data_IF_305924692070
#
_entry.id   IF_305924692070
#
_cell.length_a   1.000
_cell.length_b   1.000
_cell.length_c   1.000
_cell.angle_alpha   90.00
_cell.angle_beta   90.00
_cell.angle_gamma   90.00
#
_symmetry.space_group_name_H-M   'P 1'
#
loop_
_entity.id
_entity.type
_entity.pdbx_description
1 polymer ?
#
# COMPACT_ATOMS: atom_id res chain seq x y z
N UNK A 1 0.92 26.11 -33.84
CA UNK A 1 0.01 26.47 -32.52
C UNK A 1 0.00 25.08 -32.03
N UNK A 2 0.50 24.54 -30.79
CA UNK A 2 -0.01 23.20 -29.99
C UNK A 2 -1.01 23.36 -29.61
N UNK A 3 -2.06 22.60 -29.86
CA UNK A 3 -3.64 22.40 -29.60
C UNK A 3 -3.40 21.74 -27.93
N UNK A 4 -3.68 22.73 -27.05
CA UNK A 4 -3.80 22.26 -25.93
C UNK A 4 -4.46 21.33 -25.14
N UNK A 5 -3.75 20.17 -25.19
CA UNK A 5 -4.88 19.06 -24.54
C UNK A 5 -5.89 19.29 -23.55
N UNK A 6 -7.24 19.35 -24.13
CA UNK A 6 -7.99 19.42 -22.63
C UNK A 6 -8.21 18.58 -21.55
N UNK A 7 -8.11 19.22 -21.05
CA UNK A 7 -7.62 18.13 -18.92
C UNK A 7 -8.95 17.80 -18.72
N UNK A 8 -9.95 17.21 -19.80
CA UNK A 8 -10.96 16.19 -19.30
C UNK A 8 -10.62 15.39 -18.91
N UNK A 9 -11.71 14.92 -17.41
CA UNK A 9 -10.69 13.61 -16.74
C UNK A 9 -10.57 12.34 -17.85
N UNK A 10 -11.73 12.24 -18.54
CA UNK A 10 -11.47 11.10 -19.30
C UNK A 10 -10.97 10.46 -20.60
N UNK A 11 -10.09 11.84 -20.79
CA UNK A 11 -8.93 11.75 -21.78
C UNK A 11 -7.78 11.48 -21.14
N UNK A 12 -7.10 10.81 -19.74
CA UNK A 12 -6.20 11.06 -19.14
C UNK A 12 -6.19 9.83 -19.06
N UNK A 13 -4.57 9.69 -19.97
CA UNK A 13 -3.81 8.13 -19.62
C UNK A 13 -4.39 6.97 -17.94
N UNK A 14 -4.86 5.94 -18.60
CA UNK A 14 -5.08 4.85 -17.08
C UNK A 14 -3.96 5.12 -16.19
N UNK A 15 -3.97 5.14 -14.74
CA UNK A 15 -3.17 5.46 -13.48
C UNK A 15 -1.92 3.91 -13.84
N UNK A 16 -0.93 4.44 -14.11
CA UNK A 16 0.23 2.79 -13.71
C UNK A 16 -0.42 2.31 -13.26
N UNK A 17 -0.26 1.17 -13.16
CA UNK A 17 -0.29 0.01 -12.69
C UNK A 17 0.33 0.25 -10.59
N UNK A 18 -0.03 0.30 -9.96
CA UNK A 18 0.52 0.97 -8.55
C UNK A 18 0.45 0.13 -7.50
N UNK A 19 2.18 -0.74 -6.88
CA UNK A 19 2.68 -1.63 -6.65
C UNK A 19 2.15 -2.43 -5.91
N UNK A 20 1.85 -3.53 -5.73
CA UNK A 20 0.96 -4.91 -5.03
C UNK A 20 2.22 -4.70 -3.97
N UNK A 21 1.77 -4.73 -2.65
CA UNK A 21 2.34 -4.95 -1.39
C UNK A 21 2.37 -6.57 -0.89
N UNK A 22 3.59 -7.22 -1.51
CA UNK A 22 3.29 -8.20 -0.97
C UNK A 22 4.09 -8.14 0.68
N UNK A 23 3.18 -8.98 1.86
CA UNK A 23 3.78 -8.66 3.09
C UNK A 23 4.74 -9.66 3.31
N UNK A 24 5.40 -9.36 4.11
CA UNK A 24 6.57 -10.06 4.54
C UNK A 24 6.28 -11.32 5.51
N UNK A 25 6.91 -12.19 5.53
CA UNK A 25 6.48 -13.45 6.77
C UNK A 25 6.29 -13.06 8.11
N UNK A 26 6.99 -11.68 8.47
CA UNK A 26 6.65 -11.23 9.87
C UNK A 26 5.77 -10.61 9.95
N UNK A 27 4.81 -10.19 8.53
CA UNK A 27 4.19 -9.28 8.62
C UNK A 27 2.61 -10.05 8.84
N UNK A 28 2.76 -11.06 8.21
CA UNK A 28 1.93 -12.72 7.58
C UNK A 28 1.39 -13.30 9.10
N UNK A 29 2.93 -13.47 9.82
CA UNK A 29 2.62 -13.67 11.23
C UNK A 29 1.80 -12.99 12.21
N UNK A 30 2.00 -11.47 12.10
CA UNK A 30 1.30 -10.41 12.59
C UNK A 30 -0.31 -10.57 12.34
N UNK A 31 -0.45 -10.36 10.93
CA UNK A 31 -1.98 -10.64 10.98
C UNK A 31 -2.71 -12.19 10.99
N UNK A 32 -2.09 -13.10 11.15
CA UNK A 32 -2.74 -14.35 11.89
C UNK A 32 -3.17 -14.34 13.14
N UNK A 33 -2.28 -13.62 14.48
CA UNK A 33 -2.45 -13.12 15.69
C UNK A 33 -3.20 -12.45 15.61
N UNK A 34 -3.46 -11.34 15.03
CA UNK A 34 -4.79 -10.79 14.90
C UNK A 34 -6.13 -11.20 14.40
N UNK A 35 -5.88 -12.23 13.81
CA UNK A 35 -7.45 -12.72 13.35
C UNK A 35 -7.60 -13.83 14.16
N UNK A 36 -6.65 -14.34 14.96
CA UNK A 36 -6.92 -15.36 15.95
C UNK A 36 -7.62 -14.85 17.00
N UNK A 37 -6.94 -13.38 17.66
CA UNK A 37 -7.26 -12.87 18.35
C UNK A 37 -8.69 -12.12 18.85
N UNK A 38 -9.27 -11.98 17.06
CA UNK A 38 -10.38 -11.25 17.14
C UNK A 38 -11.49 -12.36 16.65
N UNK A 39 -10.96 -13.94 16.80
CA UNK A 39 -12.21 -14.91 16.15
C UNK A 39 -12.43 -14.71 14.43
N UNK A 40 -11.09 -13.89 13.95
CA UNK A 40 -11.56 -13.60 12.72
C UNK A 40 -10.62 -15.09 11.54
N UNK A 41 -11.52 -15.69 10.97
CA UNK A 41 -10.98 -16.79 9.92
C UNK A 41 -9.65 -16.06 9.31
N UNK A 42 -8.45 -16.95 9.16
CA UNK A 42 -7.28 -16.13 8.29
C UNK A 42 -6.95 -17.25 7.12
N UNK A 43 -6.48 -16.84 6.18
CA UNK A 43 -6.53 -15.60 5.73
C UNK A 43 -7.75 -14.36 5.53
N UNK A 44 -7.60 -12.84 5.73
CA UNK A 44 -8.43 -11.76 5.75
C UNK A 44 -8.19 -10.80 5.26
N UNK A 45 -8.90 -10.12 4.16
CA UNK A 45 -8.33 -8.75 3.73
C UNK A 45 -7.94 -7.66 5.11
N UNK A 46 -9.16 -7.34 5.87
CA UNK A 46 -8.76 -6.10 7.61
C UNK A 46 -7.44 -6.46 7.59
N UNK A 47 -7.03 -7.49 8.51
CA UNK A 47 -6.05 -8.31 9.13
C UNK A 47 -4.21 -7.91 7.86
N UNK A 48 -4.85 -8.31 6.82
CA UNK A 48 -3.64 -8.41 5.88
C UNK A 48 -3.71 -6.82 5.57
N UNK A 49 -4.46 -6.09 5.05
CA UNK A 49 -4.73 -4.81 5.03
C UNK A 49 -3.60 -3.78 6.15
N UNK A 50 -4.07 -4.15 7.52
CA UNK A 50 -3.85 -3.56 8.84
C UNK A 50 -2.26 -3.58 8.66
N UNK A 51 -1.67 -5.38 8.57
CA UNK A 51 -0.20 -5.32 8.47
C UNK A 51 0.81 -4.58 7.14
N UNK A 52 0.02 -4.50 5.91
CA UNK A 52 0.25 -4.23 4.75
C UNK A 52 0.73 -2.90 5.48
N UNK A 53 -0.31 -1.68 6.12
CA UNK A 53 -0.30 -0.64 6.73
C UNK A 53 1.08 -0.28 7.49
N UNK A 54 1.21 -0.92 8.52
CA UNK A 54 2.01 -1.34 9.43
C UNK A 54 3.81 -1.46 8.86
N UNK A 55 3.58 -2.76 8.02
CA UNK A 55 4.59 -2.60 6.93
C UNK A 55 5.18 -1.05 5.85
N UNK A 56 3.88 -0.76 5.26
CA UNK A 56 4.91 0.64 4.54
C UNK A 56 4.96 1.40 5.42
N UNK A 57 4.39 1.76 6.63
CA UNK A 57 4.69 3.09 7.82
C UNK A 57 6.46 2.68 8.22
N UNK A 58 6.56 1.44 8.18
CA UNK A 58 8.18 0.78 8.63
C UNK A 58 9.05 1.14 8.08
N UNK A 59 8.50 0.76 6.64
CA UNK A 59 9.70 1.11 5.32
C UNK A 59 9.73 3.02 5.34
N UNK A 60 9.57 3.69 5.43
CA UNK A 60 8.69 4.60 5.23
C UNK A 60 9.78 5.71 6.79
N UNK A 61 9.36 5.05 7.69
CA UNK A 61 10.05 5.28 8.65
C UNK A 61 11.73 5.12 8.49
N UNK A 62 12.36 3.80 8.16
CA UNK A 62 13.52 3.22 7.80
C UNK A 62 14.27 4.39 6.34
N UNK A 63 13.23 5.05 5.83
CA UNK A 63 14.27 5.76 4.47
C UNK A 63 14.36 7.24 4.86
N UNK A 64 16.25 6.91 4.73
CA UNK A 64 16.77 8.47 4.99
C UNK A 64 15.82 9.51 4.90
N UNK A 65 15.75 10.79 5.22
CA UNK A 65 15.10 12.21 4.34
C UNK A 65 16.46 12.79 3.66
N UNK A 66 15.89 12.11 2.40
CA UNK A 66 16.68 13.18 1.55
C UNK A 66 16.30 13.92 1.35
N UNK A 67 16.75 15.12 2.16
CA UNK A 67 16.28 16.61 1.82
C UNK A 67 16.21 17.36 0.16
N UNK A 68 15.38 18.45 0.20
CA UNK A 68 16.00 19.26 -1.23
C UNK A 68 17.36 19.73 -1.14
N UNK A 69 17.94 19.59 -2.22
CA UNK A 69 18.92 20.13 -2.95
C UNK A 69 18.78 21.15 -3.56
#
# INVERSE_FOLDING_TARGET
>A
MAKQQSNEPWKKAPPKKSGQTKLTAKSKKTAKKAATKAGRTYPNLVDNMNAAKKQKSRVKSSKPQQGPR
#
